data_IF_025923302033
#
_entry.id   IF_025923302033
#
_cell.length_a   1.000
_cell.length_b   1.000
_cell.length_c   1.000
_cell.angle_alpha   90.00
_cell.angle_beta   90.00
_cell.angle_gamma   90.00
#
_symmetry.space_group_name_H-M   'P 1'
#
loop_
_entity.id
_entity.type
_entity.pdbx_description
1 polymer ?
#
# COMPACT_ATOMS: atom_id res chain seq x y z
N UNK A 1 9.84 0.80 2.16
CA UNK A 1 10.47 0.87 0.93
C UNK A 1 11.55 -0.36 1.01
N UNK A 2 11.70 -0.41 2.65
CA UNK A 2 12.95 -1.16 3.10
C UNK A 2 12.58 -2.80 3.67
N UNK A 3 11.81 -3.48 3.20
CA UNK A 3 11.03 -4.73 3.69
C UNK A 3 11.39 -5.53 2.42
N UNK A 4 12.06 -6.47 2.98
CA UNK A 4 12.93 -7.83 2.57
C UNK A 4 11.78 -8.59 2.06
N UNK A 5 10.80 -8.52 2.78
CA UNK A 5 9.69 -9.72 2.24
C UNK A 5 9.41 -9.17 0.67
N UNK A 6 9.26 -8.14 0.51
CA UNK A 6 8.61 -7.58 -0.51
C UNK A 6 9.81 -6.99 -1.58
N UNK A 7 11.21 -7.59 -1.74
CA UNK A 7 12.07 -7.46 -1.93
C UNK A 7 12.68 -5.66 -2.65
N UNK A 8 12.62 -5.54 -1.09
CA UNK A 8 12.95 -4.26 -1.14
C UNK A 8 12.20 -3.21 -1.69
N UNK A 9 10.69 -3.49 -1.80
CA UNK A 9 9.43 -2.86 -2.90
C UNK A 9 9.23 -3.34 -3.77
N UNK A 10 10.30 -3.78 -4.52
CA UNK A 10 10.32 -4.42 -6.33
C UNK A 10 9.28 -5.58 -6.19
N UNK A 11 9.11 -6.20 -5.59
CA UNK A 11 7.79 -7.19 -5.49
C UNK A 11 6.03 -6.35 -5.47
N UNK A 12 6.04 -5.44 -4.61
CA UNK A 12 5.17 -5.23 -4.42
C UNK A 12 4.63 -3.97 -5.41
N UNK A 13 5.95 -3.69 -6.45
CA UNK A 13 5.76 -2.52 -7.38
C UNK A 13 4.95 -3.33 -8.33
N UNK A 14 6.12 -4.60 -8.82
CA UNK A 14 5.54 -5.37 -9.63
C UNK A 14 3.81 -5.94 -9.40
N UNK A 15 3.28 -6.18 -8.43
CA UNK A 15 2.43 -6.60 -8.05
C UNK A 15 0.84 -5.53 -8.93
N UNK A 16 1.84 -4.78 -8.53
CA UNK A 16 0.72 -3.14 -8.70
C UNK A 16 0.74 -2.48 -10.29
N UNK A 17 1.95 -3.36 -11.23
CA UNK A 17 2.01 -3.13 -12.27
C UNK A 17 1.28 -4.24 -13.44
N UNK A 18 1.35 -5.32 -12.49
CA UNK A 18 0.19 -6.55 -13.03
C UNK A 18 -1.22 -6.02 -12.98
N UNK A 19 -1.65 -5.79 -11.76
CA UNK A 19 -3.28 -5.42 -11.98
C UNK A 19 -3.07 -4.09 -13.08
N UNK A 20 -2.84 -2.74 -13.13
CA UNK A 20 -2.57 -2.41 -14.18
C UNK A 20 -3.06 -3.26 -15.79
N UNK A 21 -1.52 -4.01 -15.87
CA UNK A 21 -1.56 -4.77 -17.23
C UNK A 21 -3.31 -5.87 -17.05
N UNK A 22 -3.97 -6.24 -16.38
CA UNK A 22 -4.67 -6.74 -16.55
C UNK A 22 -5.94 -6.21 -16.25
N UNK A 23 -5.81 -4.81 -16.17
CA UNK A 23 -7.32 -4.14 -16.35
C UNK A 23 -7.74 -4.12 -15.17
N UNK A 24 -7.32 -4.11 -14.07
CA UNK A 24 -7.52 -3.90 -12.85
C UNK A 24 -7.23 -2.14 -12.48
N UNK A 25 -8.39 -1.35 -12.52
CA UNK A 25 -8.03 0.43 -12.63
C UNK A 25 -8.29 0.25 -10.68
N UNK A 26 -9.45 -0.69 -10.38
CA UNK A 26 -9.95 0.22 -9.39
C UNK A 26 -9.34 -0.15 -8.15
N UNK A 27 -7.43 0.29 -7.18
CA UNK A 27 -6.84 -0.18 -6.48
C UNK A 27 -5.87 1.36 -6.53
N UNK A 28 -5.49 1.12 -4.81
CA UNK A 28 -4.23 2.19 -4.46
C UNK A 28 -3.17 1.65 -3.92
N UNK A 29 -1.75 2.28 -4.52
CA UNK A 29 -0.50 1.40 -4.20
C UNK A 29 0.04 2.63 -3.66
N UNK A 30 0.45 2.04 -2.35
CA UNK A 30 1.34 3.02 -1.33
C UNK A 30 2.37 2.57 -1.11
N UNK A 31 3.56 2.99 -1.28
CA UNK A 31 4.92 2.82 -0.89
C UNK A 31 5.92 3.46 0.00
N UNK A 32 5.76 3.66 1.50
CA UNK A 32 6.19 4.15 2.28
C UNK A 32 7.57 4.56 2.72
N UNK A 33 8.32 5.54 2.42
CA UNK A 33 9.94 5.67 2.27
C UNK A 33 10.37 5.25 3.42
N UNK A 34 11.26 3.98 3.74
CA UNK A 34 12.30 3.41 4.97
C UNK A 34 11.19 2.57 5.66
N UNK A 35 9.99 2.28 5.31
CA UNK A 35 9.06 1.48 6.08
C UNK A 35 9.41 0.13 5.65
N UNK A 36 9.91 -0.58 6.87
CA UNK A 36 10.07 -2.44 7.12
C UNK A 36 8.78 -2.96 6.88
N UNK A 37 8.34 -3.91 7.38
CA UNK A 37 7.15 -5.10 7.32
C UNK A 37 6.06 -4.55 7.70
N UNK A 38 5.70 -4.42 8.68
CA UNK A 38 4.96 -4.16 9.68
C UNK A 38 4.45 -2.58 9.71
N UNK A 39 3.93 -2.41 8.40
CA UNK A 39 3.68 -0.56 8.56
C UNK A 39 2.23 -0.18 8.94
N UNK A 40 1.63 -1.23 9.61
CA UNK A 40 0.26 -0.78 10.74
C UNK A 40 1.02 -0.94 12.27
N UNK A 41 2.29 -1.06 12.34
CA UNK A 41 2.95 -0.62 13.47
C UNK A 41 4.52 -0.21 13.74
N UNK A 42 4.47 0.72 12.26
CA UNK A 42 6.26 1.16 12.25
C UNK A 42 5.96 2.21 12.99
N UNK A 43 6.81 3.54 12.70
CA UNK A 43 6.81 5.01 13.50
C UNK A 43 5.87 5.94 12.42
N UNK A 44 5.67 5.46 11.65
CA UNK A 44 3.97 6.30 10.90
C UNK A 44 3.17 5.63 10.52
N UNK A 45 2.65 4.98 11.22
CA UNK A 45 1.44 3.50 11.83
C UNK A 45 0.24 4.59 11.56
N UNK A 46 0.59 5.50 12.57
CA UNK A 46 -1.26 6.55 12.32
C UNK A 46 -1.04 7.24 11.27
N UNK A 47 -0.37 7.87 10.25
CA UNK A 47 -0.43 8.07 9.10
C UNK A 47 -1.11 7.05 7.90
N UNK A 48 -0.05 5.44 8.16
CA UNK A 48 -0.92 4.81 7.37
C UNK A 48 -2.51 4.00 7.43
N UNK A 49 -2.85 4.18 8.85
CA UNK A 49 -4.24 3.82 9.27
C UNK A 49 -5.01 4.88 8.88
N UNK A 50 -4.73 5.68 8.79
CA UNK A 50 -5.58 7.69 8.50
C UNK A 50 -6.22 7.05 6.80
N UNK A 51 -4.65 6.74 6.38
CA UNK A 51 -5.03 6.52 4.62
C UNK A 51 -5.76 5.61 4.12
N UNK A 52 -5.46 4.24 4.80
CA UNK A 52 -6.57 3.71 4.57
C UNK A 52 -8.11 3.62 5.09
N UNK A 53 -7.97 4.48 6.41
CA UNK A 53 -9.79 4.77 7.06
C UNK A 53 -9.98 5.44 5.83
N UNK A 54 -9.70 6.30 5.39
CA UNK A 54 -10.01 7.43 4.09
C UNK A 54 -10.15 5.92 2.79
N UNK A 55 -9.27 5.80 2.27
CA UNK A 55 -9.73 4.75 0.98
C UNK A 55 -10.65 4.32 1.39
N UNK A 56 -11.05 3.36 2.84
CA UNK A 56 -12.22 2.61 3.10
C UNK A 56 -13.53 3.48 2.96
N UNK A 57 -13.55 4.75 3.92
CA UNK A 57 -14.74 5.90 3.37
C UNK A 57 -15.31 5.85 2.53
N UNK A 58 -14.54 6.14 0.97
CA UNK A 58 -14.44 6.42 -0.26
C UNK A 58 -15.33 5.45 -0.91
N UNK A 59 -15.46 4.31 -0.30
CA UNK A 59 -16.04 2.91 -1.09
C UNK A 59 -16.88 2.79 -0.15
N UNK A 60 -17.50 2.52 0.94
CA UNK A 60 -18.21 2.07 1.84
C UNK A 60 -19.53 3.38 2.20
N UNK A 61 -19.87 4.12 1.46
CA UNK A 61 -20.79 5.51 1.38
C UNK A 61 -22.06 4.68 0.54
N UNK A 62 -22.83 4.50 1.49
CA UNK A 62 -24.45 4.58 0.95
C UNK A 62 -24.46 5.26 -0.62
#
# INVERSE_FOLDING_TARGET
DKDPVGEMGKGVKRVAEQYKKFGINDFTFNLYEGGRHEMLNEINADAVKQEIIGWLNQRIKD
#
